data_IF_354503380631
#
_entry.id   IF_354503380631
#
_cell.length_a   1.000
_cell.length_b   1.000
_cell.length_c   1.000
_cell.angle_alpha   90.00
_cell.angle_beta   90.00
_cell.angle_gamma   90.00
#
_symmetry.space_group_name_H-M   'P 1'
#
loop_
_entity.id
_entity.type
_entity.pdbx_description
1 polymer ?
#
# COMPACT_ATOMS: atom_id res chain seq x y z
N UNK A 1 -20.35 -1.35 -2.25
CA UNK A 1 -18.67 -1.11 -2.25
C UNK A 1 -18.64 -1.25 -3.63
N UNK A 2 -18.05 0.26 -4.11
CA UNK A 2 -17.48 0.34 -5.68
C UNK A 2 -15.76 -0.59 -5.61
N UNK A 3 -15.62 -1.21 -7.01
CA UNK A 3 -14.61 -2.07 -7.09
C UNK A 3 -14.22 -1.68 -8.50
N UNK A 4 -12.58 -1.51 -8.28
CA UNK A 4 -12.22 -1.89 -9.87
C UNK A 4 -11.13 -2.63 -9.87
N UNK A 5 -11.25 -3.39 -11.37
CA UNK A 5 -10.18 -4.20 -11.33
C UNK A 5 -8.89 -3.85 -12.16
N UNK A 6 -7.87 -4.34 -11.18
CA UNK A 6 -6.34 -3.81 -12.51
C UNK A 6 -5.38 -4.82 -13.01
N UNK A 7 -5.41 -4.60 -14.19
CA UNK A 7 -4.72 -5.99 -14.73
C UNK A 7 -3.38 -5.34 -15.41
N UNK A 8 -2.15 -6.37 -15.12
CA UNK A 8 -0.86 -5.79 -15.49
C UNK A 8 -0.15 -6.95 -15.32
N UNK A 9 0.28 -6.81 -16.91
CA UNK A 9 1.12 -7.71 -17.98
C UNK A 9 2.34 -7.93 -18.44
N UNK A 10 3.53 -8.18 -18.23
CA UNK A 10 5.28 -7.90 -18.71
C UNK A 10 5.22 -9.14 -19.35
N UNK A 11 6.71 -9.35 -19.67
CA UNK A 11 6.90 -10.45 -19.82
C UNK A 11 7.10 -11.95 -17.99
N UNK A 12 7.37 -11.09 -17.69
CA UNK A 12 7.46 -11.75 -16.38
C UNK A 12 6.38 -12.19 -14.92
N UNK A 13 5.72 -11.42 -15.27
CA UNK A 13 4.40 -11.05 -14.07
C UNK A 13 2.80 -10.91 -15.27
N UNK A 14 2.19 -11.81 -14.31
CA UNK A 14 0.52 -11.38 -14.70
C UNK A 14 -0.15 -11.50 -13.38
N UNK A 15 -0.13 -10.33 -13.33
CA UNK A 15 -1.40 -9.69 -11.77
C UNK A 15 -2.87 -9.23 -12.49
N UNK A 16 -3.90 -9.77 -11.39
CA UNK A 16 -4.64 -8.98 -11.57
C UNK A 16 -5.40 -9.01 -9.80
N UNK A 17 -5.84 -7.35 -9.48
CA UNK A 17 -6.00 -7.28 -8.47
C UNK A 17 -7.13 -6.90 -8.57
N UNK A 18 -8.18 -7.01 -7.24
CA UNK A 18 -9.51 -6.47 -7.17
C UNK A 18 -9.30 -5.52 -5.99
N UNK A 19 -9.64 -3.84 -6.30
CA UNK A 19 -9.11 -2.90 -5.36
C UNK A 19 -10.73 -2.41 -5.14
N UNK A 20 -11.48 -2.25 -3.86
CA UNK A 20 -12.47 -1.81 -3.37
C UNK A 20 -12.26 -0.39 -2.44
N UNK A 21 -13.43 0.25 -2.39
CA UNK A 21 -14.07 1.86 -1.90
C UNK A 21 -13.82 1.18 -0.42
N UNK A 22 -12.98 1.74 0.20
CA UNK A 22 -12.76 1.30 1.87
C UNK A 22 -13.64 1.31 2.86
N UNK A 23 -14.12 0.28 3.61
CA UNK A 23 -15.10 0.26 4.52
C UNK A 23 -14.22 0.30 6.13
N UNK A 24 -15.20 0.19 7.23
CA UNK A 24 -14.66 0.49 8.35
C UNK A 24 -13.18 -1.09 8.55
N UNK A 25 -13.38 -1.82 8.00
CA UNK A 25 -12.22 -3.16 8.26
C UNK A 25 -11.10 -2.22 7.32
N UNK A 26 -11.18 -1.81 6.53
CA UNK A 26 -10.17 -1.44 5.36
C UNK A 26 -9.23 -0.42 6.08
N UNK A 27 -10.68 0.22 6.73
CA UNK A 27 -9.18 1.74 7.67
C UNK A 27 -8.82 1.06 8.93
N UNK A 28 -9.30 -0.11 9.35
CA UNK A 28 -9.29 -0.62 10.67
C UNK A 28 -7.76 -1.46 10.15
N UNK A 29 -7.64 -2.39 8.95
CA UNK A 29 -6.52 -2.95 8.52
C UNK A 29 -5.36 -2.05 7.74
N UNK A 30 -5.32 -0.97 7.53
CA UNK A 30 -5.17 0.11 7.41
C UNK A 30 -3.62 0.77 8.66
N UNK A 31 -4.61 1.16 9.32
CA UNK A 31 -3.84 1.34 10.70
C UNK A 31 -3.23 0.65 11.29
N UNK A 32 -3.63 -0.72 11.37
CA UNK A 32 -3.06 -1.84 12.23
C UNK A 32 -1.16 -2.12 11.21
N UNK A 33 -1.78 -2.01 10.18
CA UNK A 33 -0.45 -2.04 9.43
C UNK A 33 0.63 -0.85 9.36
N UNK A 34 0.17 0.33 9.44
CA UNK A 34 0.59 1.60 9.88
C UNK A 34 1.32 1.98 11.30
N UNK A 35 0.57 1.23 12.34
CA UNK A 35 1.42 1.08 13.72
C UNK A 35 2.22 -0.43 13.77
N UNK A 36 1.87 -1.31 13.09
CA UNK A 36 3.30 -2.43 12.73
C UNK A 36 4.53 -1.80 11.88
N UNK A 37 4.18 -1.12 10.77
CA UNK A 37 5.27 -0.53 10.12
C UNK A 37 5.95 0.38 10.76
N UNK A 38 5.87 1.64 11.63
CA UNK A 38 6.12 2.41 12.44
C UNK A 38 7.08 1.98 13.31
N UNK A 39 6.40 0.70 13.87
CA UNK A 39 7.58 -0.03 15.29
C UNK A 39 8.84 -1.14 14.42
N UNK A 40 8.05 -1.30 13.53
CA UNK A 40 9.43 -2.69 12.85
C UNK A 40 10.41 -1.39 12.23
N UNK A 41 10.24 -0.24 11.56
CA UNK A 41 11.00 0.30 11.20
C UNK A 41 11.93 1.21 12.54
N UNK A 42 11.32 1.43 13.36
CA UNK A 42 11.94 2.03 14.95
C UNK A 42 13.01 0.74 15.27
N UNK A 43 12.36 -0.69 15.24
CA UNK A 43 13.38 -1.61 15.79
C UNK A 43 14.20 -1.57 14.57
N UNK A 44 14.67 -1.32 13.55
CA UNK A 44 15.63 -1.43 12.47
C UNK A 44 16.50 -0.32 12.93
N UNK A 45 16.12 1.08 13.30
CA UNK A 45 16.78 1.80 13.51
C UNK A 45 17.79 1.66 14.96
N UNK A 46 16.48 1.35 16.15
CA UNK A 46 17.50 0.61 16.95
C UNK A 46 18.76 -0.73 16.47
N UNK A 47 18.77 -0.92 15.83
CA UNK A 47 19.88 -2.57 15.55
C UNK A 47 20.63 -1.83 14.85
N UNK A 48 21.20 0.07 14.68
CA UNK A 48 22.02 0.25 13.61
C UNK A 48 22.04 0.27 12.57
N UNK A 49 20.62 -0.11 11.59
CA UNK A 49 20.71 0.23 10.10
C UNK A 49 20.41 1.63 10.17
N UNK A 50 20.83 1.87 8.74
CA UNK A 50 20.76 3.34 8.44
C UNK A 50 18.82 3.73 8.59
N UNK A 51 18.62 5.19 9.09
CA UNK A 51 17.13 5.65 8.76
C UNK A 51 17.08 5.90 7.72
N UNK A 52 16.17 5.03 6.91
CA UNK A 52 15.77 5.60 5.06
C UNK A 52 14.21 6.21 5.23
N UNK A 53 14.11 7.40 4.93
CA UNK A 53 12.66 8.33 5.25
C UNK A 53 12.11 7.95 4.17
N UNK A 54 12.35 7.43 2.81
CA UNK A 54 11.66 6.96 1.87
C UNK A 54 11.19 5.97 2.04
N UNK A 55 11.85 5.00 2.39
CA UNK A 55 11.18 3.65 2.87
C UNK A 55 10.19 3.71 3.91
N UNK A 56 10.60 4.60 5.31
CA UNK A 56 9.57 4.88 6.14
C UNK A 56 8.15 5.31 5.57
N UNK A 57 8.41 6.85 4.88
CA UNK A 57 7.03 6.60 3.86
C UNK A 57 6.23 5.49 3.32
N UNK A 58 7.29 4.94 2.42
CA UNK A 58 6.23 4.05 1.69
C UNK A 58 5.67 3.13 2.65
N UNK A 59 6.54 2.58 4.07
CA UNK A 59 5.69 1.58 4.37
C UNK A 59 4.51 2.06 5.34
N UNK A 60 4.49 3.15 5.89
CA UNK A 60 3.73 3.94 7.09
C UNK A 60 2.54 4.31 6.16
N UNK A 61 2.52 4.52 5.26
CA UNK A 61 1.70 6.12 4.27
C UNK A 61 1.39 4.86 3.65
N UNK A 62 1.65 4.76 1.73
CA UNK A 62 1.44 3.96 0.61
C UNK A 62 1.23 2.85 0.73
N UNK A 63 1.84 1.89 1.32
CA UNK A 63 2.02 0.12 1.54
C UNK A 63 0.50 -0.02 2.61
N UNK A 64 0.69 0.56 3.41
CA UNK A 64 -0.72 -0.07 3.96
C UNK A 64 -2.35 0.51 3.08
N UNK A 65 -2.02 1.73 2.59
CA UNK A 65 -3.04 2.11 1.63
C UNK A 65 -3.78 0.65 0.45
N UNK A 66 -3.04 0.47 0.22
CA UNK A 66 -2.54 -0.61 -1.20
C UNK A 66 -3.48 -1.64 -0.93
N UNK A 67 -2.34 -1.99 0.34
CA UNK A 67 -3.08 -3.56 1.01
C UNK A 67 -4.73 -3.30 1.73
N UNK A 68 -4.83 -2.55 2.18
CA UNK A 68 -5.97 -1.90 2.56
C UNK A 68 -6.96 -1.91 1.77
N UNK A 69 -6.93 -1.25 0.81
CA UNK A 69 -8.41 -1.69 -0.08
C UNK A 69 -8.16 -2.72 -1.05
N UNK A 70 -6.68 -3.43 -1.15
CA UNK A 70 -7.12 -4.73 -2.05
C UNK A 70 -7.92 -5.39 -1.44
N UNK A 71 -9.07 -6.62 -2.01
CA UNK A 71 -9.72 -7.46 -1.43
C UNK A 71 -8.95 -8.56 -2.10
N UNK A 72 -8.63 -8.75 -3.21
CA UNK A 72 -8.32 -10.06 -4.09
C UNK A 72 -7.08 -9.72 -4.82
N UNK A 73 -5.72 -10.41 -5.27
CA UNK A 73 -5.03 -10.42 -5.92
C UNK A 73 -4.42 -12.34 -6.16
N UNK A 74 -4.74 -12.10 -7.66
CA UNK A 74 -3.84 -13.41 -8.60
C UNK A 74 -2.49 -12.56 -8.80
N UNK A 75 -1.63 -13.80 -8.99
CA UNK A 75 -0.14 -13.64 -9.65
C UNK A 75 0.87 -12.79 -8.68
N UNK A 76 0.20 -12.99 -7.62
CA UNK A 76 1.22 -12.00 -6.57
C UNK A 76 0.78 -13.03 -5.31
N UNK A 77 1.72 -13.25 -3.94
CA UNK A 77 1.60 -13.75 -3.27
C UNK A 77 0.49 -12.66 -2.20
N UNK A 78 -0.50 -13.46 -1.57
CA UNK A 78 -1.47 -12.33 -0.47
C UNK A 78 -1.61 -13.26 1.10
N UNK A 79 -1.37 -11.82 1.75
CA UNK A 79 -1.05 -10.61 1.67
C UNK A 79 0.36 -10.54 1.27
N UNK A 80 0.57 -9.67 0.30
CA UNK A 80 2.15 -9.48 -0.41
C UNK A 80 2.90 -8.31 1.18
N UNK A 81 3.92 -8.77 1.24
CA UNK A 81 5.10 -8.25 2.29
C UNK A 81 5.71 -7.00 1.88
N UNK A 82 6.12 -6.11 3.00
CA UNK A 82 6.67 -4.98 2.30
C UNK A 82 8.07 -4.79 1.51
N UNK A 83 8.95 -6.27 1.98
CA UNK A 83 9.81 -6.47 0.84
C UNK A 83 9.85 -6.44 -0.72
N UNK A 84 8.84 -7.67 -0.51
CA UNK A 84 8.59 -8.03 -1.70
C UNK A 84 7.47 -7.11 -2.77
N UNK A 85 6.93 -5.97 -1.92
CA UNK A 85 6.43 -4.42 -2.28
C UNK A 85 7.30 -3.70 -2.98
N UNK A 86 8.54 -3.41 -2.56
CA UNK A 86 9.65 -2.85 -2.95
C UNK A 86 9.81 -2.98 -3.99
N UNK A 87 10.00 -4.28 -4.29
CA UNK A 87 10.26 -5.07 -6.01
C UNK A 87 9.09 -5.16 -7.25
N UNK A 88 8.17 -4.31 -6.83
CA UNK A 88 7.15 -4.35 -7.97
C UNK A 88 7.49 -3.28 -8.91
N UNK A 89 7.42 -3.60 -10.07
CA UNK A 89 7.29 -2.61 -11.62
C UNK A 89 6.47 -1.18 -10.83
N UNK A 90 7.26 -0.73 -11.33
CA UNK A 90 7.07 1.06 -10.99
C UNK A 90 5.50 1.21 -11.73
N UNK A 91 5.38 0.77 -13.02
CA UNK A 91 4.25 0.91 -13.77
C UNK A 91 3.07 0.70 -12.92
N UNK A 92 3.15 -0.73 -12.55
CA UNK A 92 2.83 -1.64 -11.70
C UNK A 92 1.76 -1.24 -10.63
N UNK A 93 3.03 -0.27 -9.83
CA UNK A 93 3.22 0.54 -8.59
C UNK A 93 1.93 1.66 -8.74
N UNK A 94 2.39 2.79 -9.87
CA UNK A 94 1.68 3.67 -10.12
C UNK A 94 0.15 3.67 -10.17
N UNK A 95 -0.04 2.33 -11.87
CA UNK A 95 -2.09 2.19 -11.78
C UNK A 95 -2.58 2.04 -10.08
N UNK A 96 -2.00 1.10 -9.39
CA UNK A 96 -2.26 0.12 -8.21
C UNK A 96 -2.84 1.28 -7.26
N UNK A 97 -1.72 2.31 -7.02
CA UNK A 97 -1.91 4.07 -6.70
C UNK A 97 -3.07 4.89 -6.86
N UNK A 98 -3.29 5.36 -7.99
CA UNK A 98 -3.79 5.78 -8.68
C UNK A 98 -5.66 5.48 -8.46
N UNK A 99 -5.58 3.95 -8.56
CA UNK A 99 -6.63 3.05 -8.69
C UNK A 99 -7.14 3.21 -6.91
N UNK A 100 -6.39 3.24 -5.82
CA UNK A 100 -6.69 3.11 -4.77
C UNK A 100 -7.36 4.66 -4.25
N UNK A 101 -6.55 5.56 -4.34
CA UNK A 101 -6.50 7.38 -3.98
C UNK A 101 -7.66 7.38 -4.92
N UNK A 102 -7.91 7.10 -6.34
CA UNK A 102 -9.55 7.45 -7.14
C UNK A 102 -10.82 6.51 -6.12
N UNK A 103 -10.72 5.86 -5.59
CA UNK A 103 -11.75 4.83 -4.92
C UNK A 103 -11.84 5.30 -3.43
N UNK A 104 -10.51 6.12 -3.16
CA UNK A 104 -10.54 6.17 -1.66
C UNK A 104 -9.81 7.62 -1.33
N UNK A 105 -10.45 8.53 -2.10
CA UNK A 105 -9.67 10.05 -1.86
C UNK A 105 -9.62 10.65 -0.37
N UNK A 106 -10.10 10.38 0.78
CA UNK A 106 -9.85 10.43 1.85
C UNK A 106 -8.87 9.81 2.18
N UNK A 107 -8.14 9.15 2.01
CA UNK A 107 -7.11 8.91 2.50
C UNK A 107 -5.93 9.38 1.57
N UNK A 108 -5.95 10.18 0.82
CA UNK A 108 -4.90 10.95 0.68
C UNK A 108 -4.50 11.94 1.63
N UNK A 109 -3.12 12.23 2.04
CA UNK A 109 -2.79 13.03 2.51
C UNK A 109 -3.22 14.68 2.25
N UNK A 110 -4.09 14.87 2.79
CA UNK A 110 -4.46 16.40 2.12
C UNK A 110 -3.56 17.18 3.27
N UNK A 111 -3.03 18.11 2.78
CA UNK A 111 -2.55 19.43 2.86
C UNK A 111 -3.29 20.01 3.98
N UNK A 112 -2.76 19.87 5.22
CA UNK A 112 -3.50 20.34 6.15
C UNK A 112 -3.51 21.77 5.83
N UNK A 113 -4.90 22.41 5.81
CA UNK A 113 -5.50 23.60 5.75
C UNK A 113 -5.21 23.79 7.00
N UNK A 114 -4.17 25.04 7.46
CA UNK A 114 -4.22 25.24 8.93
C UNK A 114 -5.57 26.39 8.53
N UNK A 115 -6.06 26.10 10.04
CA UNK A 115 -6.80 26.86 10.04
C UNK A 115 -6.93 27.56 11.42
#
# INVERSE_FOLDING_TARGET
MATEIITYKNNDLDIRLTVSSATVLAGMKRTRLRMTGDKLEKERVERGEEHDLDRLILRVSIYPDLIAATTEAEGLPWPLDFETFLTLPEPFWAMWEEVVYRLNPHWLPTEEKKI
#
